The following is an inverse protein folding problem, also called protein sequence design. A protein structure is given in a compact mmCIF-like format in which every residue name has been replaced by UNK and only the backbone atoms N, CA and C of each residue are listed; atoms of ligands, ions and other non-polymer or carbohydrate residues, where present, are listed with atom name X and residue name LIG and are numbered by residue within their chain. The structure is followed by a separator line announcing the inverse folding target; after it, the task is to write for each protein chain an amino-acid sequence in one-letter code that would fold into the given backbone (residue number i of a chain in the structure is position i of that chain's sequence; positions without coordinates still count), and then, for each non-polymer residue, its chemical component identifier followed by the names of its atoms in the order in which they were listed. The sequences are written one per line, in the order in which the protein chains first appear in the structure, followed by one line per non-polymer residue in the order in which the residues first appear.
data_IF_853769753139
#
_entry.id   IF_853769753139
#
_cell.length_a   1.000
_cell.length_b   1.000
_cell.length_c   1.000
_cell.angle_alpha   90.00
_cell.angle_beta   90.00
_cell.angle_gamma   90.00
#
_symmetry.space_group_name_H-M   'P 1'
#
loop_
_entity.id
_entity.type
_entity.pdbx_description
1 polymer ?
#
# COMPACT_ATOMS: atom_id res chain seq x y z
N UNK A 1 10.49 -18.58 -10.93
CA UNK A 1 9.84 -18.58 -9.27
C UNK A 1 11.14 -17.73 -8.23
N UNK A 2 12.37 -18.22 -8.04
CA UNK A 2 13.11 -17.37 -7.31
C UNK A 2 13.33 -15.89 -7.32
N UNK A 3 13.35 -15.41 -8.46
CA UNK A 3 13.78 -13.64 -8.46
C UNK A 3 12.52 -12.76 -8.07
N UNK A 4 11.37 -12.87 -8.68
CA UNK A 4 10.17 -12.40 -8.00
C UNK A 4 9.88 -12.25 -6.51
N UNK A 5 9.75 -13.48 -6.04
CA UNK A 5 9.86 -13.63 -4.54
C UNK A 5 10.42 -12.87 -3.85
N UNK A 6 12.14 -12.64 -4.39
CA UNK A 6 13.10 -12.11 -3.80
C UNK A 6 13.24 -10.57 -3.79
N UNK A 7 12.57 -10.07 -5.05
CA UNK A 7 12.25 -8.66 -5.41
C UNK A 7 11.03 -7.70 -4.63
N UNK A 8 10.03 -9.50 -4.85
CA UNK A 8 8.81 -8.40 -3.75
C UNK A 8 9.00 -8.27 -2.34
N UNK A 9 10.48 -9.21 -1.91
CA UNK A 9 10.50 -9.15 -0.37
C UNK A 9 11.50 -8.08 -0.16
N UNK A 10 12.48 -7.63 -1.11
CA UNK A 10 13.12 -6.46 -1.12
C UNK A 10 11.85 -4.88 -1.16
N UNK A 11 11.20 -5.20 -1.83
CA UNK A 11 9.71 -3.90 -1.87
C UNK A 11 9.09 -4.00 -0.64
N UNK A 12 8.63 -5.14 0.01
CA UNK A 12 8.22 -5.38 1.24
C UNK A 12 9.04 -4.44 2.32
N UNK A 13 10.46 -4.86 2.14
CA UNK A 13 11.56 -4.35 3.24
C UNK A 13 11.50 -2.98 3.03
N UNK A 14 11.57 -2.42 1.86
CA UNK A 14 11.90 -0.94 1.41
C UNK A 14 10.61 -0.56 2.02
N UNK A 15 9.62 -1.12 1.74
CA UNK A 15 7.93 -0.41 2.32
C UNK A 15 7.70 -0.03 3.69
N UNK A 16 8.29 -1.09 4.35
CA UNK A 16 8.24 -1.14 5.87
C UNK A 16 9.49 -0.42 6.14
N UNK A 17 10.25 -0.15 5.58
CA UNK A 17 11.60 0.91 6.61
C UNK A 17 11.08 1.75 6.27
N UNK A 18 10.71 2.56 4.69
CA UNK A 18 10.03 3.70 4.50
C UNK A 18 9.37 4.64 5.28
N UNK A 19 7.92 3.55 5.73
CA UNK A 19 6.96 3.75 7.08
C UNK A 19 7.28 3.91 8.14
N UNK A 20 8.16 3.24 8.41
CA UNK A 20 8.82 3.43 9.89
C UNK A 20 9.42 5.02 10.19
N UNK A 21 10.22 5.57 8.99
CA UNK A 21 10.64 6.42 8.70
C UNK A 21 9.51 7.46 9.20
N UNK A 22 8.60 7.85 8.16
CA UNK A 22 7.00 8.31 8.28
C UNK A 22 6.60 8.49 9.53
N UNK A 23 6.55 7.54 9.90
CA UNK A 23 5.92 7.26 11.33
C UNK A 23 6.71 8.31 12.57
N UNK A 24 8.18 7.77 12.40
CA UNK A 24 9.30 8.57 12.98
C UNK A 24 9.07 10.20 12.77
N UNK A 25 9.09 10.76 11.57
CA UNK A 25 9.13 11.88 11.32
C UNK A 25 7.95 12.28 11.59
N UNK A 26 6.51 11.90 11.40
CA UNK A 26 4.88 12.67 11.57
C UNK A 26 5.05 13.00 13.00
N UNK A 27 5.58 11.24 14.30
CA UNK A 27 5.48 11.56 15.41
C UNK A 27 6.25 12.81 16.15
N UNK A 28 7.81 12.65 15.76
CA UNK A 28 9.03 13.38 16.30
C UNK A 28 8.99 14.78 15.77
N UNK A 29 8.74 14.69 14.31
CA UNK A 29 9.31 16.20 13.69
C UNK A 29 8.14 17.34 13.72
N UNK A 30 6.74 16.60 13.07
CA UNK A 30 5.50 17.29 12.79
C UNK A 30 4.99 17.61 13.92
N UNK A 31 4.88 16.75 14.76
CA UNK A 31 4.18 16.26 16.01
C UNK A 31 2.53 16.11 15.90
N UNK A 32 2.18 15.32 14.17
CA UNK A 32 1.04 15.17 14.04
C UNK A 32 0.67 13.72 14.65
N UNK A 33 -0.73 13.80 14.61
CA UNK A 33 -1.38 12.14 14.58
C UNK A 33 -1.17 11.41 13.87
N UNK A 34 -0.52 10.43 14.02
CA UNK A 34 -0.28 9.13 13.58
C UNK A 34 -1.43 8.31 12.61
N UNK A 35 -2.62 8.93 12.71
CA UNK A 35 -3.61 8.45 12.06
C UNK A 35 -3.44 9.00 10.62
N UNK A 36 -2.62 10.18 10.02
CA UNK A 36 -2.44 10.52 9.10
C UNK A 36 -1.38 8.89 7.86
N UNK A 37 -1.15 8.07 8.68
CA UNK A 37 -0.24 6.86 7.92
C UNK A 37 -1.30 5.75 7.92
N UNK A 38 -3.00 6.16 8.67
CA UNK A 38 -3.45 4.85 8.24
C UNK A 38 -3.69 4.69 7.09
N UNK A 39 -3.50 5.11 5.84
CA UNK A 39 -3.24 5.00 4.48
C UNK A 39 -2.59 3.98 3.69
N UNK A 40 -0.75 4.23 4.23
CA UNK A 40 -0.03 3.80 4.28
C UNK A 40 -0.05 2.52 4.79
N UNK A 41 -0.38 2.16 6.07
CA UNK A 41 -0.67 0.94 6.63
C UNK A 41 -1.70 0.19 6.14
N UNK A 42 -2.63 0.79 5.68
CA UNK A 42 -3.94 -0.48 4.66
C UNK A 42 -3.10 -0.74 3.80
N UNK A 43 -2.89 0.21 2.89
CA UNK A 43 -1.91 -0.22 1.62
C UNK A 43 -0.81 -1.44 2.12
N UNK A 44 0.31 -1.44 3.49
CA UNK A 44 0.67 -2.50 3.70
C UNK A 44 0.36 -3.68 3.39
N UNK A 45 -1.29 -4.10 4.33
CA UNK A 45 -1.90 -5.08 4.74
C UNK A 45 -2.15 -5.43 3.27
N UNK A 46 -3.09 -4.81 2.25
CA UNK A 46 -3.31 -5.02 1.00
C UNK A 46 -1.96 -6.15 0.64
N UNK A 47 -0.88 -4.63 0.60
CA UNK A 47 0.48 -5.55 -0.59
C UNK A 47 0.81 -7.39 0.28
N UNK A 48 1.03 -7.08 1.34
CA UNK A 48 1.24 -8.74 1.96
C UNK A 48 -0.01 -9.65 1.54
N UNK A 49 -0.97 -8.91 1.57
CA UNK A 49 -2.27 -9.69 0.76
C UNK A 49 -1.98 -10.07 -0.13
N UNK A 50 -1.81 -9.24 -1.01
CA UNK A 50 -1.57 -9.64 -3.00
C UNK A 50 -0.57 -10.63 -2.43
N UNK A 51 0.99 -10.61 -2.12
CA UNK A 51 1.73 -11.20 -1.85
C UNK A 51 1.41 -13.34 -1.59
N UNK A 52 0.29 -12.79 -0.66
CA UNK A 52 0.13 -14.38 -0.24
C UNK A 52 -0.87 -15.45 -0.99
N UNK A 53 -1.60 -14.34 -1.60
CA UNK A 53 -2.83 -14.80 -2.76
C UNK A 53 -2.08 -15.16 -4.34
N UNK A 54 -0.71 -14.60 -4.23
CA UNK A 54 -0.03 -14.42 -5.50
C UNK A 54 0.34 -16.03 -6.08
N UNK A 55 0.96 -17.14 -5.49
CA UNK A 55 0.79 -17.84 -6.10
C UNK A 55 -0.21 -19.57 -6.22
N UNK A 56 -1.29 -18.72 -5.52
CA UNK A 56 -2.53 -19.20 -5.76
C UNK A 56 -3.06 -19.00 -7.04
N UNK A 57 -2.67 -17.80 -7.72
CA UNK A 57 -3.56 -16.93 -9.07
C UNK A 57 -3.07 -17.37 -10.79
N UNK A 58 -3.63 -18.55 -10.99
CA UNK A 58 -3.02 -19.32 -11.85
C UNK A 58 -4.65 -19.37 -13.04
N UNK A 59 -4.22 -18.83 -14.25
CA UNK A 59 -4.78 -18.69 -15.31
C UNK A 59 -6.16 -17.80 -15.44
N UNK A 60 -7.29 -18.19 -15.78
CA UNK A 60 -8.55 -17.31 -15.87
C UNK A 60 -8.97 -15.96 -15.23
N UNK A 61 -8.86 -16.71 -13.93
CA UNK A 61 -9.13 -15.67 -12.43
C UNK A 61 -8.37 -14.60 -11.99
N UNK A 62 -7.08 -14.54 -12.69
CA UNK A 62 -6.32 -13.74 -12.91
C UNK A 62 -6.68 -11.58 -13.18
N UNK A 63 -7.15 -11.61 -14.57
CA UNK A 63 -8.04 -10.73 -14.85
C UNK A 63 -9.53 -10.28 -13.54
N UNK A 64 -9.74 -11.18 -12.59
CA UNK A 64 -10.98 -11.15 -11.98
C UNK A 64 -10.32 -10.90 -10.84
N UNK A 65 -9.25 -11.68 -10.05
CA UNK A 65 -8.76 -11.09 -9.15
C UNK A 65 -7.73 -9.81 -9.10
N UNK A 66 -7.33 -9.49 -10.56
CA UNK A 66 -7.44 -8.04 -10.34
C UNK A 66 -8.02 -6.81 -10.38
N UNK A 67 -8.65 -7.47 -10.68
CA UNK A 67 -10.20 -6.17 -10.76
C UNK A 67 -10.90 -5.87 -9.47
N UNK A 68 -10.94 -7.31 -9.06
CA UNK A 68 -11.80 -7.36 -7.13
C UNK A 68 -10.19 -6.34 -6.14
N UNK A 69 -9.11 -6.47 -7.11
CA UNK A 69 -7.77 -6.00 -5.77
C UNK A 69 -8.20 -4.43 -6.27
N UNK A 70 -8.25 -3.89 -7.76
CA UNK A 70 -8.74 -2.35 -8.10
C UNK A 70 -9.87 -1.87 -7.08
N UNK A 71 -10.88 -2.59 -6.74
CA UNK A 71 -11.89 -2.35 -5.77
C UNK A 71 -11.29 -2.26 -4.53
N UNK A 72 -11.00 -3.24 -3.83
CA UNK A 72 -10.25 -3.20 -2.72
C UNK A 72 -8.98 -1.97 -2.58
N UNK A 73 -8.48 -1.57 -2.77
CA UNK A 73 -7.32 -0.12 -3.45
C UNK A 73 -8.36 0.81 -3.01
N UNK A 74 -9.08 1.00 -4.40
CA UNK A 74 -10.25 2.20 -4.41
C UNK A 74 -10.99 2.17 -2.94
N UNK A 75 -11.75 1.14 -2.29
CA UNK A 75 -12.67 1.25 -1.52
C UNK A 75 -11.50 1.61 -0.11
N UNK A 76 -9.96 1.09 0.22
CA UNK A 76 -8.92 1.68 1.12
C UNK A 76 -8.49 3.20 1.00
N UNK A 77 -7.97 3.19 -0.01
CA UNK A 77 -8.42 4.73 -0.33
C UNK A 77 -9.70 5.65 0.07
N UNK A 78 -10.45 5.36 -0.24
CA UNK A 78 -11.92 6.32 -0.06
C UNK A 78 -11.56 6.23 1.40
N UNK A 79 -11.78 5.18 1.97
CA UNK A 79 -11.79 4.97 3.44
C UNK A 79 -10.62 5.53 4.34
N UNK A 80 -9.57 5.72 3.90
CA UNK A 80 -8.64 6.03 4.39
C UNK A 80 -8.83 7.43 4.61
N UNK A 81 -8.92 8.31 3.33
CA UNK A 81 -9.23 9.27 3.41
C UNK A 81 -10.78 10.28 4.18
N UNK A 82 -11.64 9.31 4.34
CA UNK A 82 -12.48 9.26 5.74
C UNK A 82 -12.18 9.71 6.61
N UNK A 83 -11.20 8.75 7.17
CA UNK A 83 -10.89 8.14 8.18
C UNK A 83 -10.00 9.69 8.46
N UNK A 84 -9.35 10.33 7.53
CA UNK A 84 -8.41 11.70 7.78
C UNK A 84 -9.26 12.74 8.13
N UNK A 85 -10.23 12.52 7.30
CA UNK A 85 -11.11 13.96 7.63
C UNK A 85 -11.95 14.12 9.06
N UNK A 86 -12.21 12.98 9.49
CA UNK A 86 -13.08 12.55 10.54
C UNK A 86 -11.73 12.89 11.91
N UNK A 87 -10.96 12.37 11.98
CA UNK A 87 -9.52 12.63 12.85
C UNK A 87 -9.19 14.22 12.99
N UNK A 88 -9.65 15.16 12.07
CA UNK A 88 -9.26 16.44 12.36
C UNK A 88 -7.96 16.94 12.15
N UNK A 89 -7.24 15.81 11.08
CA UNK A 89 -6.46 16.09 10.43
C UNK A 89 -6.20 17.23 9.26
N UNK A 90 -5.55 18.69 9.92
CA UNK A 90 -5.53 19.43 9.37
C UNK A 90 -4.85 19.46 8.17
N UNK A 91 -5.54 20.20 6.95
CA UNK A 91 -5.37 20.51 5.59
C UNK A 91 -3.98 20.05 4.80
N UNK A 92 -3.03 20.73 5.54
CA UNK A 92 -1.90 21.01 5.78
C UNK A 92 -1.02 19.65 5.96
N UNK A 93 -1.57 18.95 7.24
CA UNK A 93 -0.65 17.87 7.34
C UNK A 93 -1.02 16.49 6.61
N UNK A 94 -2.75 16.41 6.14
CA UNK A 94 -2.98 15.65 5.29
C UNK A 94 -2.24 15.62 3.83
N UNK A 95 -2.01 17.06 2.95
CA UNK A 95 -1.05 17.25 2.21
C UNK A 95 0.09 16.56 2.19
N UNK A 96 1.07 17.21 3.82
CA UNK A 96 1.84 16.41 3.95
C UNK A 96 2.06 14.87 4.01
N UNK A 97 1.20 14.28 4.15
CA UNK A 97 0.99 12.72 4.09
C UNK A 97 0.95 12.36 2.89
N UNK A 98 -0.06 12.85 2.06
CA UNK A 98 0.08 12.14 0.36
C UNK A 98 1.50 12.21 -0.29
N UNK A 99 2.32 13.12 0.36
CA UNK A 99 3.74 12.95 -0.08
C UNK A 99 4.54 11.34 0.19
N UNK A 100 4.09 10.96 1.43
CA UNK A 100 4.97 9.61 2.10
C UNK A 100 3.77 8.61 1.23
N UNK A 101 2.31 9.18 1.25
CA UNK A 101 1.45 8.26 0.65
C UNK A 101 1.53 7.60 -1.15
N UNK A 102 1.74 8.81 -1.62
CA UNK A 102 1.41 8.67 -3.64
C UNK A 102 3.08 7.20 -3.72
N UNK A 103 4.09 7.29 -2.83
CA UNK A 103 5.28 6.06 -3.21
C UNK A 103 4.54 4.56 -2.74
N UNK A 104 3.51 4.82 -2.06
CA UNK A 104 3.25 3.29 -1.70
C UNK A 104 1.84 2.95 -2.31
N UNK A 105 1.28 4.20 -3.01
CA UNK A 105 0.39 3.61 -3.31
C UNK A 105 1.03 3.01 -5.17
N UNK A 106 1.97 4.03 -5.75
CA UNK A 106 2.44 3.74 -6.72
C UNK A 106 3.24 2.02 -6.88
N UNK A 107 3.42 1.89 -5.31
CA UNK A 107 4.37 0.60 -5.22
C UNK A 107 3.18 -0.46 -4.87
N UNK A 108 1.93 -0.07 -4.25
CA UNK A 108 1.20 -1.17 -4.43
C UNK A 108 0.47 -1.60 -6.00
N UNK A 109 0.26 -0.54 -6.70
CA UNK A 109 -0.32 -0.88 -8.20
C UNK A 109 0.85 -1.52 -9.03
N UNK A 110 2.11 -1.36 -8.79
CA UNK A 110 3.28 -1.43 -9.46
C UNK A 110 3.56 -3.05 -9.72
N UNK A 111 3.63 -3.73 -8.07
CA UNK A 111 3.97 -4.89 -7.71
C UNK A 111 2.18 -5.62 -7.59
N UNK A 112 1.38 -5.10 -7.43
CA UNK A 112 0.09 -6.01 -7.37
C UNK A 112 0.05 -6.10 -9.02
N UNK A 113 -0.02 -5.09 -9.75
CA UNK A 113 0.01 -5.69 -11.08
C UNK A 113 0.89 -7.07 -11.87
N UNK A 114 1.99 -6.47 -11.25
CA UNK A 114 3.00 -7.32 -12.01
C UNK A 114 2.77 -8.81 -11.18
N UNK A 115 2.08 -9.37 -9.68
CA UNK A 115 1.53 -10.42 -9.14
C UNK A 115 0.24 -10.75 -10.04
N UNK A 116 -0.77 -10.15 -10.12
CA UNK A 116 -1.76 -10.35 -10.79
C UNK A 116 -1.59 -10.62 -12.50
N UNK A 117 -0.85 -9.99 -13.41
CA UNK A 117 -0.42 -9.54 -14.90
C UNK A 117 0.41 -10.21 -15.04
N UNK A 118 1.84 -10.67 -14.46
CA UNK A 118 2.83 -11.48 -15.01
C UNK A 118 2.72 -13.42 -14.68
N UNK A 119 2.27 -14.14 -15.23
CA UNK A 119 2.50 -15.23 -15.44
C UNK A 119 4.03 -15.86 -14.22
N UNK A 120 3.64 -15.78 -12.65
CA UNK A 120 4.68 -16.56 -12.08
C UNK A 120 5.33 -17.91 -12.94
N UNK A 121 5.51 -17.65 -14.27
CA UNK A 121 6.16 -18.99 -14.88
C UNK A 121 7.77 -19.61 -14.45
#
# INVERSE_FOLDING_TARGET
MNSIIKESFWGLAIYVGTLCVALCVTKYVFKTSPAVLVMSLSFLILYGAGLLLAPFTVGKSQAILFNLWNILVFVTVITSIAICLKTGVGRPQFLWSLIFQVPYCMTLYYYGGIIFTHKFS
#
